data_IF_588141005142
#
_entry.id   IF_588141005142
#
_cell.length_a   1.000
_cell.length_b   1.000
_cell.length_c   1.000
_cell.angle_alpha   90.00
_cell.angle_beta   90.00
_cell.angle_gamma   90.00
#
_symmetry.space_group_name_H-M   'P 1'
#
loop_
_entity.id
_entity.type
_entity.pdbx_description
1 polymer ?
#
# COMPACT_ATOMS: atom_id res chain seq x y z
N UNK A 1 -2.57 -0.10 12.99
CA UNK A 1 -3.88 0.52 12.99
C UNK A 1 -3.96 0.63 11.43
N UNK A 2 -5.06 0.40 11.03
CA UNK A 2 -5.10 1.05 9.17
C UNK A 2 -5.22 2.11 9.02
N UNK A 3 -3.90 2.49 8.28
CA UNK A 3 -3.55 4.19 7.56
C UNK A 3 -4.52 4.36 6.17
N UNK A 4 -4.47 5.37 6.39
CA UNK A 4 -5.22 6.41 5.23
C UNK A 4 -4.45 5.43 3.70
N UNK A 5 -3.25 5.39 4.26
CA UNK A 5 -2.91 4.69 2.89
C UNK A 5 -3.09 3.04 2.27
N UNK A 6 -3.18 2.51 3.46
CA UNK A 6 -3.99 1.39 3.53
C UNK A 6 -5.40 1.18 2.77
N UNK A 7 -6.54 1.85 3.09
CA UNK A 7 -7.42 2.19 2.62
C UNK A 7 -7.54 2.78 0.78
N UNK A 8 -6.48 3.52 0.55
CA UNK A 8 -6.22 3.99 -0.82
C UNK A 8 -5.93 2.98 -1.57
N UNK A 9 -4.98 2.17 -0.88
CA UNK A 9 -4.52 0.81 -2.08
C UNK A 9 -5.60 -0.66 -1.62
N UNK A 10 -6.45 -0.53 -1.22
CA UNK A 10 -7.32 -1.24 -1.06
C UNK A 10 -8.75 -0.85 -2.38
N UNK A 11 -8.86 0.35 -2.16
CA UNK A 11 -9.38 1.15 -2.82
C UNK A 11 -8.91 1.26 -4.44
N UNK A 12 -7.83 1.24 -4.68
CA UNK A 12 -6.83 1.14 -6.18
C UNK A 12 -6.85 2.31 -6.83
N UNK A 13 -7.69 3.92 -6.19
CA UNK A 13 -7.61 4.64 -6.48
C UNK A 13 -6.30 5.76 -6.50
N UNK A 14 -5.90 5.72 -8.21
CA UNK A 14 -4.17 6.17 -8.17
C UNK A 14 -4.00 7.48 -8.17
N UNK A 15 -5.07 8.29 -8.45
CA UNK A 15 -5.45 10.07 -7.92
C UNK A 15 -5.02 10.22 -6.60
N UNK A 16 -5.60 9.23 -5.51
CA UNK A 16 -5.41 9.53 -4.06
C UNK A 16 -4.18 8.91 -3.34
N UNK A 17 -3.36 7.81 -3.91
CA UNK A 17 -2.32 7.03 -3.99
C UNK A 17 -0.93 7.90 -4.14
N UNK A 18 -1.11 9.04 -5.60
CA UNK A 18 -0.02 9.55 -5.71
C UNK A 18 0.08 10.83 -5.10
N UNK A 19 -1.28 11.59 -4.51
CA UNK A 19 -1.30 12.39 -3.43
C UNK A 19 -0.53 12.25 -2.46
N UNK A 20 -0.89 11.46 -1.62
CA UNK A 20 -0.47 10.36 -0.65
C UNK A 20 1.23 10.13 -0.69
N UNK A 21 1.69 9.88 -1.73
CA UNK A 21 2.96 9.12 -1.75
C UNK A 21 4.26 10.46 -1.49
N UNK A 22 3.50 10.94 -1.94
CA UNK A 22 3.96 12.74 -1.80
C UNK A 22 4.37 13.36 -0.60
N UNK A 23 3.32 12.82 0.44
CA UNK A 23 3.96 13.06 1.67
C UNK A 23 4.68 12.66 2.76
N UNK A 24 5.69 11.64 2.05
CA UNK A 24 6.56 11.00 2.93
C UNK A 24 5.72 10.30 3.93
N UNK A 25 4.86 9.44 3.60
CA UNK A 25 4.22 8.87 4.46
C UNK A 25 4.86 7.56 4.52
N UNK A 26 4.67 6.85 5.71
CA UNK A 26 5.23 5.35 6.15
C UNK A 26 4.33 4.24 5.05
N UNK A 27 5.45 3.87 4.28
CA UNK A 27 5.06 2.74 2.99
C UNK A 27 4.81 1.53 3.33
N UNK A 28 5.43 0.67 4.86
CA UNK A 28 5.50 -0.42 5.55
C UNK A 28 4.87 -1.02 6.90
N UNK A 29 4.32 0.43 7.31
CA UNK A 29 3.68 0.74 8.40
C UNK A 29 2.50 -0.83 8.07
N UNK A 30 2.25 -1.68 9.23
CA UNK A 30 1.27 -2.96 9.19
C UNK A 30 -0.07 -2.26 9.63
N UNK A 31 -1.18 -2.86 9.04
CA UNK A 31 -2.34 -2.43 9.60
C UNK A 31 -2.82 -3.27 10.74
N UNK A 32 -3.85 -3.41 11.62
CA UNK A 32 -4.49 -4.82 12.26
C UNK A 32 -4.68 -6.31 11.80
N UNK A 33 -4.39 -6.33 10.71
CA UNK A 33 -4.23 -7.35 10.33
C UNK A 33 -2.73 -8.19 9.93
N UNK A 34 -2.01 -7.06 10.50
CA UNK A 34 -0.52 -7.51 9.73
C UNK A 34 0.27 -6.98 8.81
N UNK A 35 -0.78 -6.29 7.49
CA UNK A 35 -0.79 -6.44 5.86
C UNK A 35 0.09 -5.22 6.27
N UNK A 36 1.25 -4.86 5.08
CA UNK A 36 1.66 -3.73 4.76
C UNK A 36 0.50 -3.03 3.88
N UNK A 37 0.72 -2.30 3.39
CA UNK A 37 0.13 -1.38 2.08
C UNK A 37 0.65 -1.98 0.95
N UNK A 38 1.66 -2.60 0.96
CA UNK A 38 2.40 -3.71 -0.34
C UNK A 38 1.40 -5.41 -0.23
N UNK A 39 1.21 -5.60 0.29
CA UNK A 39 0.66 -7.14 0.43
C UNK A 39 -1.14 -6.79 0.80
N UNK A 40 -1.46 -5.84 1.34
CA UNK A 40 -3.10 -5.44 0.24
C UNK A 40 -3.21 -5.65 -1.07
N UNK A 41 -2.05 -4.90 -1.42
CA UNK A 41 -2.42 -4.25 -2.99
C UNK A 41 -2.22 -5.53 -3.70
N UNK A 42 -0.96 -6.78 -3.37
CA UNK A 42 -0.64 -8.33 -3.88
C UNK A 42 -2.06 -9.21 -3.48
N UNK A 43 -2.35 -9.22 -2.40
CA UNK A 43 -3.82 -9.77 -2.36
C UNK A 43 -5.22 -9.45 -2.72
N UNK A 44 -5.07 -8.28 -3.04
CA UNK A 44 -6.37 -7.84 -3.81
C UNK A 44 -6.10 -7.75 -5.55
N UNK A 45 -4.93 -8.10 -5.98
CA UNK A 45 -4.34 -8.57 -7.47
C UNK A 45 -4.53 -6.83 -7.85
N UNK A 46 -4.00 -5.82 -7.53
CA UNK A 46 -3.75 -4.43 -8.01
C UNK A 46 -2.83 -3.99 -8.49
N UNK A 47 -2.18 -4.42 -9.79
CA UNK A 47 -1.14 -4.52 -10.26
C UNK A 47 -0.63 -3.16 -10.39
N UNK A 48 -1.14 -2.30 -10.81
CA UNK A 48 -0.72 -0.70 -11.13
C UNK A 48 -0.72 -0.32 -9.50
N UNK A 49 -0.85 -0.33 -8.61
CA UNK A 49 -0.90 0.28 -7.21
C UNK A 49 0.34 -0.65 -6.68
N UNK A 50 0.64 -2.02 -7.05
CA UNK A 50 1.55 -2.71 -6.30
C UNK A 50 2.95 -2.14 -7.43
N UNK A 51 2.95 -1.91 -8.63
CA UNK A 51 3.82 -1.18 -8.96
C UNK A 51 4.10 -0.02 -8.57
N UNK A 52 3.54 0.99 -8.65
CA UNK A 52 3.29 2.20 -7.74
C UNK A 52 3.94 2.26 -6.67
N UNK A 53 3.85 1.05 -5.35
CA UNK A 53 4.21 1.28 -4.27
C UNK A 53 5.78 0.17 -4.20
N UNK A 54 6.14 -0.14 -4.94
CA UNK A 54 7.40 -0.73 -5.53
C UNK A 54 8.46 0.41 -6.07
N UNK A 55 7.77 0.97 -6.86
CA UNK A 55 8.95 2.11 -7.90
C UNK A 55 9.21 3.17 -6.35
N UNK A 56 8.57 3.30 -5.24
CA UNK A 56 8.40 4.42 -3.79
C UNK A 56 9.26 3.61 -2.78
N UNK A 57 9.62 2.16 -2.96
CA UNK A 57 10.61 1.21 -2.32
C UNK A 57 9.77 0.82 -0.88
N UNK A 58 7.85 0.34 -1.43
CA UNK A 58 7.43 -0.14 -0.82
C UNK A 58 7.67 -1.63 -0.36
N UNK A 59 7.75 -2.28 0.85
CA UNK A 59 8.23 -3.76 0.80
C UNK A 59 6.97 -4.32 1.30
N UNK A 60 6.76 -5.96 0.62
CA UNK A 60 5.40 -6.73 0.76
C UNK A 60 5.94 -7.89 2.11
N UNK A 61 5.82 -7.97 3.23
CA UNK A 61 5.98 -9.15 4.20
C UNK A 61 5.06 -10.22 4.26
N UNK A 62 4.70 -10.43 3.43
CA UNK A 62 3.92 -11.79 3.05
C UNK A 62 4.25 -12.66 4.07
N UNK A 63 3.13 -13.08 4.82
CA UNK A 63 2.78 -13.97 6.10
C UNK A 63 2.81 -15.39 5.15
N UNK A 64 3.91 -16.33 5.22
CA UNK A 64 3.30 -17.81 4.32
C UNK A 64 2.65 -18.58 5.13
#
# INVERSE_FOLDING_TARGET
>A
GDSILHDAVYGGNMDILELLLDKKVDLNGKNKKGESPLDIAIRVRRQNVEMLLRSFGAKAFLHD
#
